data_IF_841250334341
#
_entry.id   IF_841250334341
#
_cell.length_a   1.000
_cell.length_b   1.000
_cell.length_c   1.000
_cell.angle_alpha   90.00
_cell.angle_beta   90.00
_cell.angle_gamma   90.00
#
_symmetry.space_group_name_H-M   'P 1'
#
loop_
_entity.id
_entity.type
_entity.pdbx_description
1 polymer ?
#
# COMPACT_ATOMS: atom_id res chain seq x y z
N UNK A 1 -17.79 15.88 -40.92
CA UNK A 1 -16.85 14.82 -39.83
C UNK A 1 -15.75 15.49 -39.22
N UNK A 2 -16.23 15.18 -37.61
CA UNK A 2 -15.10 15.48 -37.00
C UNK A 2 -14.55 14.48 -36.42
N UNK A 3 -12.70 14.51 -36.49
CA UNK A 3 -11.73 14.02 -35.76
C UNK A 3 -11.33 14.84 -34.61
N UNK A 4 -11.28 13.99 -33.60
CA UNK A 4 -10.66 13.74 -32.64
C UNK A 4 -9.41 13.53 -32.47
N UNK A 5 -8.19 14.17 -32.70
CA UNK A 5 -6.98 13.68 -32.76
C UNK A 5 -6.26 14.03 -31.08
N UNK A 6 -5.88 12.82 -30.75
CA UNK A 6 -5.46 12.85 -29.59
C UNK A 6 -3.72 13.20 -29.84
N UNK A 7 -3.33 14.13 -29.24
CA UNK A 7 -1.79 14.52 -29.41
C UNK A 7 -1.16 13.93 -27.72
N UNK A 8 -0.55 12.41 -28.06
CA UNK A 8 0.62 12.25 -27.16
C UNK A 8 1.89 12.72 -26.98
N UNK A 9 1.38 14.22 -26.37
CA UNK A 9 3.31 14.60 -26.35
C UNK A 9 4.05 13.76 -25.55
N UNK A 10 5.36 13.42 -25.80
CA UNK A 10 6.26 12.79 -24.64
C UNK A 10 6.56 13.48 -23.57
N UNK A 11 6.28 12.70 -21.87
CA UNK A 11 5.59 13.60 -20.98
C UNK A 11 5.95 12.15 -20.36
N UNK A 12 7.00 12.75 -19.25
CA UNK A 12 7.59 11.64 -18.33
C UNK A 12 6.35 11.29 -16.56
N UNK A 13 5.72 12.66 -16.78
CA UNK A 13 4.91 12.47 -16.27
C UNK A 13 3.04 13.34 -16.75
N UNK A 14 2.72 12.58 -16.81
CA UNK A 14 1.31 13.45 -17.35
C UNK A 14 0.22 13.61 -16.97
N UNK A 15 -0.17 15.01 -15.91
CA UNK A 15 -0.82 14.80 -14.61
C UNK A 15 -2.12 15.20 -15.64
N UNK A 16 -1.97 15.95 -17.08
CA UNK A 16 -3.17 16.71 -17.44
C UNK A 16 -3.00 15.85 -19.43
N UNK A 17 -4.02 15.74 -20.28
CA UNK A 17 -3.69 15.84 -21.05
C UNK A 17 -5.36 16.87 -21.56
N UNK A 18 -4.29 17.28 -22.73
CA UNK A 18 -5.10 18.65 -22.99
C UNK A 18 -6.10 17.82 -24.25
N UNK A 19 -7.86 18.21 -24.05
CA UNK A 19 -8.50 18.10 -25.79
C UNK A 19 -8.54 18.93 -26.26
N UNK A 20 -7.93 18.60 -27.65
CA UNK A 20 -8.21 19.93 -29.16
C UNK A 20 -9.01 18.77 -29.82
N UNK A 21 -10.22 19.29 -29.93
CA UNK A 21 -11.36 19.02 -31.18
C UNK A 21 -11.08 19.72 -32.52
N UNK A 22 -10.79 19.44 -33.60
CA UNK A 22 -10.82 20.46 -34.62
C UNK A 22 -12.21 19.91 -35.12
N UNK A 23 -12.85 20.54 -36.13
CA UNK A 23 -14.11 20.78 -36.64
C UNK A 23 -13.68 21.23 -38.38
N UNK A 24 -13.56 20.47 -38.96
CA UNK A 24 -13.67 20.96 -40.29
C UNK A 24 -14.93 20.70 -40.88
N UNK A 25 -15.32 21.92 -41.92
CA UNK A 25 -16.81 21.63 -42.73
C UNK A 25 -16.30 22.70 -43.68
N UNK A 26 -17.30 22.08 -44.58
CA UNK A 26 -17.13 22.60 -45.95
C UNK A 26 -18.28 23.74 -46.66
N UNK A 27 -17.95 25.14 -46.83
CA UNK A 27 -19.50 25.79 -47.12
C UNK A 27 -19.26 26.33 -48.39
N UNK A 28 -20.11 26.62 -49.12
CA UNK A 28 -19.95 26.97 -50.74
C UNK A 28 -18.73 26.98 -51.14
N UNK A 29 -18.09 25.32 -51.37
CA UNK A 29 -16.55 25.11 -51.88
C UNK A 29 -15.82 25.84 -51.05
N UNK A 30 -15.89 26.01 -50.18
CA UNK A 30 -14.29 26.82 -49.25
C UNK A 30 -14.58 25.69 -48.05
N UNK A 31 -13.46 25.39 -47.62
CA UNK A 31 -12.85 24.91 -46.90
C UNK A 31 -12.64 25.66 -45.35
N UNK A 32 -13.61 25.06 -44.19
CA UNK A 32 -13.22 26.28 -42.98
C UNK A 32 -12.77 24.69 -42.05
N UNK A 33 -11.79 25.58 -40.85
CA UNK A 33 -11.12 24.27 -39.95
C UNK A 33 -11.00 25.45 -38.81
N UNK A 34 -11.80 24.87 -38.14
CA UNK A 34 -11.79 25.50 -36.10
C UNK A 34 -11.12 24.22 -35.06
N UNK A 35 -10.92 24.95 -34.29
CA UNK A 35 -10.20 24.49 -33.43
C UNK A 35 -10.64 24.78 -31.92
N UNK A 36 -11.15 24.07 -31.21
CA UNK A 36 -11.94 23.89 -30.15
C UNK A 36 -10.96 23.36 -29.01
N UNK A 37 -10.61 23.96 -28.24
CA UNK A 37 -10.11 23.86 -26.54
C UNK A 37 -11.00 22.71 -25.90
N UNK A 38 -11.49 21.50 -25.93
CA UNK A 38 -12.84 21.10 -25.51
C UNK A 38 -12.64 20.78 -23.55
N UNK A 39 -10.85 20.65 -22.82
CA UNK A 39 -11.19 20.76 -21.81
C UNK A 39 -9.49 20.17 -21.26
N UNK A 40 -9.45 19.71 -20.08
CA UNK A 40 -7.78 19.29 -19.73
C UNK A 40 -8.36 17.67 -19.08
N UNK A 41 -8.23 16.59 -19.49
CA UNK A 41 -8.40 15.32 -18.70
C UNK A 41 -7.35 15.22 -17.32
N UNK A 42 -7.36 15.13 -16.62
CA UNK A 42 -6.68 15.05 -14.85
C UNK A 42 -6.53 13.19 -14.97
N UNK A 43 -5.21 12.57 -14.50
CA UNK A 43 -5.70 11.58 -14.25
C UNK A 43 -4.80 11.77 -12.46
N UNK A 44 -5.90 10.72 -11.67
CA UNK A 44 -5.10 10.52 -10.62
C UNK A 44 -3.64 9.57 -10.38
N UNK A 45 -3.34 10.01 -9.00
CA UNK A 45 -2.02 9.60 -8.85
C UNK A 45 -1.77 7.63 -9.29
N UNK A 46 -1.02 7.25 -9.07
CA UNK A 46 -0.87 5.80 -9.55
C UNK A 46 -0.13 5.36 -7.93
N UNK A 47 -0.52 5.55 -6.85
CA UNK A 47 0.31 4.76 -5.61
C UNK A 47 0.33 3.42 -5.59
N UNK A 48 1.32 2.93 -5.44
CA UNK A 48 1.78 1.75 -5.02
C UNK A 48 1.82 1.62 -3.41
N UNK A 49 1.09 0.70 -2.74
CA UNK A 49 1.20 0.23 -1.20
C UNK A 49 1.63 -1.46 -1.24
N UNK A 50 2.99 -1.69 -0.42
CA UNK A 50 2.53 -2.66 -0.08
C UNK A 50 2.59 -2.91 0.96
N UNK A 51 2.43 -4.33 2.09
CA UNK A 51 2.23 -4.73 3.16
C UNK A 51 2.76 -5.87 3.14
N UNK A 52 3.82 -6.31 4.14
CA UNK A 52 4.34 -7.38 3.88
C UNK A 52 4.84 -8.34 5.09
N UNK A 53 4.75 -9.30 5.53
CA UNK A 53 5.25 -9.90 6.84
C UNK A 53 6.73 -10.73 6.61
N UNK A 54 7.28 -10.43 7.12
CA UNK A 54 9.05 -10.82 7.40
C UNK A 54 9.52 -11.67 8.94
N UNK A 55 10.33 -13.02 8.71
CA UNK A 55 10.96 -13.31 9.77
C UNK A 55 12.14 -13.19 9.26
N UNK A 56 12.54 -13.48 8.25
CA UNK A 56 14.25 -12.60 7.73
C UNK A 56 13.93 -11.89 7.04
N UNK A 57 14.93 -10.94 6.56
CA UNK A 57 14.74 -9.49 5.87
C UNK A 57 14.96 -9.75 4.43
N UNK A 58 14.71 -8.76 3.30
CA UNK A 58 14.93 -9.04 1.81
C UNK A 58 16.45 -9.27 1.39
N UNK A 59 17.20 -9.34 2.71
CA UNK A 59 18.86 -9.43 2.55
C UNK A 59 19.19 -10.73 2.93
N UNK A 60 18.07 -11.55 4.16
CA UNK A 60 18.02 -12.44 4.40
C UNK A 60 18.43 -12.71 6.08
N UNK A 61 19.14 -11.62 6.39
CA UNK A 61 19.56 -11.51 7.91
C UNK A 61 17.85 -11.67 8.51
N UNK A 62 18.21 -12.43 9.49
CA UNK A 62 17.05 -12.70 10.59
C UNK A 62 16.46 -11.38 11.50
N UNK A 63 15.21 -11.34 11.41
CA UNK A 63 14.74 -10.35 11.80
C UNK A 63 13.57 -10.76 13.21
N UNK A 64 12.94 -11.83 12.79
CA UNK A 64 12.41 -12.32 13.75
C UNK A 64 12.67 -13.14 14.55
N UNK A 65 12.35 -13.60 16.34
CA UNK A 65 12.73 -14.62 17.16
C UNK A 65 11.72 -15.48 17.80
N UNK A 66 12.50 -16.13 18.03
CA UNK A 66 11.16 -17.74 18.37
C UNK A 66 11.20 -18.80 16.88
N UNK A 67 10.51 -19.56 17.34
CA UNK A 67 10.21 -21.17 16.90
C UNK A 67 10.04 -20.63 14.95
N UNK A 68 10.31 -21.10 14.44
CA UNK A 68 9.72 -21.19 12.82
C UNK A 68 9.39 -22.46 12.61
N UNK A 69 8.42 -23.20 12.03
CA UNK A 69 6.95 -22.69 12.19
C UNK A 69 6.64 -22.48 13.44
N UNK A 70 5.62 -21.53 14.26
CA UNK A 70 5.28 -21.06 15.11
C UNK A 70 4.46 -22.10 16.47
N UNK A 71 5.10 -22.86 17.82
CA UNK A 71 4.64 -23.71 18.64
C UNK A 71 3.74 -23.00 19.43
N UNK A 72 2.69 -23.79 20.22
CA UNK A 72 1.86 -23.68 21.33
C UNK A 72 2.54 -22.55 22.25
N UNK A 73 2.25 -21.82 22.68
CA UNK A 73 2.61 -21.32 24.03
C UNK A 73 4.27 -20.64 23.98
N UNK A 74 4.93 -20.95 22.52
CA UNK A 74 5.89 -19.76 22.65
C UNK A 74 5.85 -18.71 21.36
N UNK A 75 5.93 -18.08 21.86
CA UNK A 75 6.30 -16.13 21.36
C UNK A 75 7.38 -16.60 20.26
N UNK A 76 6.60 -16.28 19.22
CA UNK A 76 6.98 -15.83 18.13
C UNK A 76 7.04 -14.40 17.51
N UNK A 77 7.75 -13.82 17.20
CA UNK A 77 8.05 -12.47 16.29
C UNK A 77 8.29 -12.07 14.96
N UNK A 78 7.25 -11.58 14.32
CA UNK A 78 7.51 -11.31 12.83
C UNK A 78 7.84 -10.04 12.88
N UNK A 79 8.08 -9.25 11.80
CA UNK A 79 8.67 -7.88 11.04
C UNK A 79 7.39 -7.86 9.99
N UNK A 80 6.30 -6.54 10.73
CA UNK A 80 5.45 -6.33 9.21
C UNK A 80 6.49 -5.03 8.65
N UNK A 81 6.48 -5.17 7.43
CA UNK A 81 7.10 -3.66 6.53
C UNK A 81 5.68 -3.09 5.86
N UNK A 82 5.23 -1.76 5.89
CA UNK A 82 4.50 -1.01 4.89
C UNK A 82 5.85 -0.11 4.28
N UNK A 83 5.23 -0.39 3.00
CA UNK A 83 6.08 0.32 1.92
C UNK A 83 5.21 1.42 0.80
N UNK A 84 4.93 2.49 0.57
CA UNK A 84 4.49 3.88 -0.35
C UNK A 84 5.12 4.17 -1.01
N UNK A 85 4.84 3.73 -2.42
CA UNK A 85 5.57 4.72 -3.79
C UNK A 85 4.50 5.46 -4.03
N UNK A 86 5.19 6.47 -4.59
CA UNK A 86 4.55 7.51 -5.33
C UNK A 86 4.60 8.02 -6.71
N UNK A 87 4.10 7.66 -8.06
CA UNK A 87 4.48 7.68 -9.11
C UNK A 87 3.43 8.89 -10.02
N UNK A 88 2.79 9.18 -8.95
CA UNK A 88 1.82 10.49 -9.82
C UNK A 88 1.98 11.54 -9.19
N UNK A 89 1.16 12.06 -9.02
CA UNK A 89 0.61 13.48 -8.17
C UNK A 89 0.97 13.68 -6.77
N UNK A 90 0.92 14.55 -5.81
CA UNK A 90 0.97 14.72 -4.34
C UNK A 90 0.15 14.10 -3.72
N UNK A 91 0.41 13.58 -3.01
CA UNK A 91 -1.18 12.98 -2.29
C UNK A 91 -1.56 13.21 -0.71
N UNK A 92 -2.29 14.06 -0.32
CA UNK A 92 -2.52 14.32 1.22
C UNK A 92 -3.28 13.77 1.78
N UNK A 93 -3.15 13.79 3.34
CA UNK A 93 -3.91 13.02 4.77
C UNK A 93 -4.08 11.48 4.17
N UNK A 94 -2.83 11.41 4.13
CA UNK A 94 -2.62 9.86 3.91
C UNK A 94 -2.66 9.00 5.29
N UNK A 95 -3.18 8.16 5.09
CA UNK A 95 -3.70 7.05 6.27
C UNK A 95 -3.78 5.78 5.75
N UNK A 96 -2.74 4.66 6.80
CA UNK A 96 -2.87 2.98 7.04
C UNK A 96 -3.00 2.74 7.89
N UNK A 97 -4.04 2.28 7.87
CA UNK A 97 -4.94 1.49 9.26
C UNK A 97 -4.79 -0.31 9.15
N UNK A 98 -4.56 -1.06 10.48
CA UNK A 98 -4.74 -2.08 10.32
C UNK A 98 -5.18 -2.98 11.61
N UNK A 99 -5.86 -3.78 12.07
CA UNK A 99 -6.44 -4.91 13.08
C UNK A 99 -5.28 -5.56 13.63
N UNK A 100 -4.62 -5.52 14.78
CA UNK A 100 -4.41 -6.67 15.41
C UNK A 100 -4.69 -7.52 15.70
N UNK A 101 -5.30 -8.88 15.12
CA UNK A 101 -5.40 -10.02 15.69
C UNK A 101 -5.85 -10.27 17.70
N UNK A 102 -6.67 -11.02 18.07
CA UNK A 102 -6.30 -11.73 19.39
C UNK A 102 -5.39 -12.92 19.16
N UNK A 103 -4.66 -12.91 20.07
CA UNK A 103 -2.97 -13.78 20.19
C UNK A 103 -1.98 -13.39 19.84
N UNK A 104 -2.20 -12.02 19.13
CA UNK A 104 -0.76 -11.03 18.65
C UNK A 104 -0.67 -10.00 19.84
N UNK A 105 0.40 -9.62 19.80
CA UNK A 105 0.90 -9.12 20.86
C UNK A 105 1.42 -7.59 20.01
N UNK A 106 1.28 -6.14 20.52
CA UNK A 106 2.21 -5.36 20.06
C UNK A 106 3.62 -4.79 21.20
N UNK A 107 4.81 -5.44 19.97
CA UNK A 107 6.16 -5.35 21.55
C UNK A 107 6.63 -3.70 21.11
N UNK A 108 6.44 -2.90 20.96
CA UNK A 108 6.14 -1.66 20.70
C UNK A 108 7.76 -1.36 19.84
N UNK A 109 8.03 -2.44 19.23
CA UNK A 109 9.41 -1.86 18.08
C UNK A 109 8.66 -1.61 16.92
N UNK A 110 9.55 -0.55 16.34
CA UNK A 110 8.92 -0.07 15.28
C UNK A 110 10.42 0.87 14.86
N UNK A 111 10.30 1.20 13.39
CA UNK A 111 10.94 2.09 12.79
C UNK A 111 10.29 2.65 11.67
N UNK A 112 10.03 3.67 11.43
CA UNK A 112 9.34 5.16 10.77
C UNK A 112 10.09 6.09 9.89
N UNK A 113 10.24 5.76 8.62
CA UNK A 113 11.26 6.65 7.56
C UNK A 113 10.39 8.13 7.76
N UNK A 114 8.91 7.88 7.30
CA UNK A 114 8.45 9.03 6.98
C UNK A 114 6.90 9.07 8.03
N UNK A 115 6.57 9.85 8.72
CA UNK A 115 5.49 10.59 9.62
C UNK A 115 5.83 9.74 11.07
N UNK A 116 4.14 9.38 11.16
CA UNK A 116 3.64 8.95 12.81
C UNK A 116 3.38 7.29 12.27
N UNK A 117 3.72 6.85 13.40
CA UNK A 117 3.09 5.24 13.70
C UNK A 117 2.61 4.84 14.83
N UNK A 118 1.37 4.66 15.45
CA UNK A 118 0.38 4.67 16.46
C UNK A 118 0.44 3.04 16.65
N UNK A 119 0.11 2.72 17.85
CA UNK A 119 -0.96 1.45 17.95
C UNK A 119 -2.27 1.65 19.22
N UNK A 120 -3.06 1.61 19.36
CA UNK A 120 -4.33 1.81 20.29
C UNK A 120 -4.51 0.27 20.39
N UNK A 121 -3.98 0.39 22.27
CA UNK A 121 -4.31 -1.58 22.88
C UNK A 121 -5.76 -1.68 22.88
N UNK A 122 -6.83 -0.45 23.35
CA UNK A 122 -7.74 -0.39 23.27
C UNK A 122 -8.70 -1.14 21.93
N UNK A 123 -8.79 -0.50 21.13
CA UNK A 123 -8.98 -0.56 19.77
C UNK A 123 -8.40 -1.71 18.93
N UNK A 124 -7.24 -1.72 19.15
CA UNK A 124 -6.13 -3.04 18.70
C UNK A 124 -5.70 -2.93 17.30
N UNK A 125 -6.09 -1.34 17.04
CA UNK A 125 -5.93 -0.81 15.14
C UNK A 125 -3.87 -0.40 15.74
N UNK A 126 -3.47 -0.39 14.62
CA UNK A 126 -2.32 0.41 14.06
C UNK A 126 -2.74 1.48 13.20
N UNK A 127 -2.49 2.66 12.90
CA UNK A 127 -2.28 3.38 12.61
C UNK A 127 -1.07 3.95 11.93
N UNK A 128 -0.95 4.32 10.56
CA UNK A 128 0.31 5.14 10.44
C UNK A 128 -0.23 6.60 9.64
N UNK A 129 0.41 7.51 9.88
CA UNK A 129 0.52 8.43 8.93
C UNK A 129 1.57 9.39 8.70
N UNK A 130 2.04 8.84 7.40
CA UNK A 130 3.30 9.46 6.78
C UNK A 130 3.15 10.84 6.47
N UNK A 131 2.48 11.57 6.27
CA UNK A 131 2.08 12.71 6.15
C UNK A 131 1.94 13.22 4.38
N UNK A 132 1.70 14.10 3.62
CA UNK A 132 1.81 14.51 2.58
C UNK A 132 3.01 13.44 1.89
N UNK A 133 2.90 13.03 0.41
CA UNK A 133 3.72 12.61 -0.28
C UNK A 133 3.46 13.30 -1.90
N UNK A 134 4.84 13.23 -1.97
CA UNK A 134 5.11 14.20 -2.96
C UNK A 134 5.19 13.48 -4.44
N UNK A 135 5.10 14.23 -5.18
CA UNK A 135 5.12 14.19 -6.69
C UNK A 135 6.36 13.56 -6.70
N UNK A 136 6.50 12.06 -7.81
CA UNK A 136 7.75 11.68 -8.06
C UNK A 136 8.14 11.03 -6.80
N UNK A 137 7.63 10.68 -5.51
CA UNK A 137 8.42 9.40 -4.86
C UNK A 137 9.17 9.95 -4.07
N UNK A 138 9.46 9.73 -2.71
CA UNK A 138 9.96 9.35 -1.55
C UNK A 138 9.89 7.99 -0.96
N UNK A 139 11.12 7.08 -0.44
CA UNK A 139 10.56 5.85 0.44
C UNK A 139 10.13 6.02 1.26
N UNK A 140 8.47 5.99 1.43
CA UNK A 140 7.76 5.77 2.85
C UNK A 140 8.20 5.39 3.21
N UNK A 141 8.45 4.45 4.41
CA UNK A 141 8.42 3.21 4.65
C UNK A 141 8.24 3.26 6.30
N UNK A 142 7.51 2.47 7.05
CA UNK A 142 7.30 1.98 8.26
C UNK A 142 7.12 0.28 8.34
N UNK A 143 8.10 -0.01 9.41
CA UNK A 143 8.46 -1.44 10.49
C UNK A 143 8.27 -1.63 11.14
N UNK A 144 7.33 -2.55 11.44
CA UNK A 144 6.82 -2.69 12.86
C UNK A 144 6.84 -4.33 13.44
N UNK A 145 7.22 -4.76 14.78
CA UNK A 145 7.14 -6.19 15.01
C UNK A 145 5.79 -6.33 15.80
N UNK A 146 5.38 -7.80 15.34
CA UNK A 146 4.03 -8.37 15.93
C UNK A 146 4.76 -9.77 16.61
N UNK A 147 4.27 -9.80 18.04
CA UNK A 147 4.59 -11.08 18.57
C UNK A 147 3.50 -12.09 18.58
N UNK A 148 3.11 -13.25 17.99
CA UNK A 148 2.45 -14.58 18.06
C UNK A 148 2.73 -15.01 19.28
N UNK A 149 1.56 -15.64 19.84
CA UNK A 149 1.20 -16.26 20.97
C UNK A 149 -0.08 -17.95 20.92
N UNK A 150 0.70 -18.82 19.90
CA UNK A 150 -0.67 -19.20 19.67
C UNK A 150 -0.75 -20.24 20.91
N UNK A 151 -2.19 -20.50 20.72
CA UNK A 151 -2.95 -21.30 21.69
C UNK A 151 -2.97 -22.90 20.86
N UNK A 152 -3.52 -24.30 21.60
CA UNK A 152 -3.42 -25.14 21.83
C UNK A 152 -4.63 -25.32 20.24
N UNK A 153 -5.62 -24.13 19.97
CA UNK A 153 -6.82 -23.91 19.46
C UNK A 153 -6.29 -24.11 18.24
N UNK A 154 -5.07 -23.36 17.67
CA UNK A 154 -4.17 -22.79 16.55
C UNK A 154 -3.34 -24.34 16.06
N UNK A 155 -3.69 -25.32 16.65
CA UNK A 155 -2.43 -26.08 16.16
C UNK A 155 -3.06 -26.55 14.74
N UNK A 156 -2.55 -26.92 13.86
CA UNK A 156 -2.85 -26.85 11.87
C UNK A 156 -2.77 -25.52 11.45
N UNK A 157 -3.64 -24.54 12.22
CA UNK A 157 -3.88 -23.52 11.62
C UNK A 157 -2.79 -22.37 10.92
N UNK A 158 -2.72 -21.38 10.24
CA UNK A 158 -1.80 -20.65 10.18
C UNK A 158 -2.95 -19.32 10.42
N UNK A 159 -2.85 -18.67 11.63
CA UNK A 159 -3.08 -17.32 12.08
C UNK A 159 -2.57 -16.23 11.34
N UNK A 160 -3.35 -14.84 11.27
CA UNK A 160 -3.72 -14.30 10.83
C UNK A 160 -2.55 -13.52 11.68
N UNK A 161 -1.60 -12.17 11.22
CA UNK A 161 -0.64 -11.54 12.31
C UNK A 161 -1.06 -10.11 12.05
N UNK A 162 -1.93 -9.74 10.97
CA UNK A 162 -2.24 -8.53 10.57
C UNK A 162 -3.78 -8.45 9.63
N UNK A 163 -4.64 -7.46 10.00
CA UNK A 163 -6.08 -7.48 9.08
C UNK A 163 -6.73 -6.53 9.20
N UNK A 164 -7.74 -6.21 7.87
CA UNK A 164 -8.22 -5.00 7.69
C UNK A 164 -7.22 -4.08 7.08
N UNK A 165 -6.06 -4.46 6.58
CA UNK A 165 -5.25 -3.29 6.06
C UNK A 165 -6.03 -2.57 5.90
N UNK A 166 -6.14 -1.24 5.28
CA UNK A 166 -7.20 -0.38 4.50
C UNK A 166 -5.78 1.29 4.13
N UNK A 167 -6.07 1.25 3.28
CA UNK A 167 -5.34 2.59 3.16
C UNK A 167 -6.64 3.32 2.08
N UNK A 168 -5.88 5.28 2.79
CA UNK A 168 -6.64 6.18 2.28
C UNK A 168 -5.83 7.25 2.25
N UNK A 169 -6.31 8.39 1.43
CA UNK A 169 -5.34 9.65 0.79
C UNK A 169 -6.19 10.66 -0.01
N UNK A 170 -5.71 11.40 -0.66
CA UNK A 170 -6.42 12.84 -1.63
C UNK A 170 -5.04 12.78 -2.19
N UNK A 171 -5.61 12.47 -3.58
CA UNK A 171 -4.45 13.61 -4.75
C UNK A 171 -5.30 15.17 -4.82
N UNK A 172 -3.90 15.69 -4.50
CA UNK A 172 -4.17 17.22 -4.25
C UNK A 172 -4.06 18.01 -5.99
N UNK A 173 -4.00 16.96 -7.06
CA UNK A 173 -4.36 17.73 -8.07
C UNK A 173 -5.33 17.56 -8.87
N UNK A 174 -6.14 15.97 -8.80
CA UNK A 174 -7.68 15.94 -8.85
C UNK A 174 -8.62 15.85 -7.92
N UNK A 175 -8.06 16.18 -7.15
CA UNK A 175 -9.20 16.18 -5.49
C UNK A 175 -9.97 14.75 -5.26
N UNK A 176 -9.61 13.77 -6.12
CA UNK A 176 -9.97 12.45 -6.25
C UNK A 176 -9.65 11.68 -4.80
N UNK A 177 -10.63 10.73 -3.82
CA UNK A 177 -10.38 10.34 -2.62
C UNK A 177 -9.47 8.89 -3.47
N UNK A 178 -8.41 8.81 -2.90
CA UNK A 178 -8.23 7.36 -3.13
C UNK A 178 -8.04 6.15 -1.90
N UNK A 179 -8.06 4.99 -2.04
CA UNK A 179 -9.05 4.11 -1.24
C UNK A 179 -8.52 3.00 -1.76
N UNK A 180 -8.00 1.93 -1.08
CA UNK A 180 -7.66 0.46 -1.37
C UNK A 180 -7.50 -0.45 0.22
N UNK A 181 -8.12 -1.53 -0.27
CA UNK A 181 -7.69 -2.65 0.99
C UNK A 181 -7.01 -3.62 0.51
N UNK A 182 -5.63 -3.96 1.11
CA UNK A 182 -4.81 -5.03 1.46
C UNK A 182 -5.16 -6.48 1.77
N UNK A 183 -4.84 -7.38 1.52
CA UNK A 183 -5.01 -8.81 2.34
C UNK A 183 -4.39 -9.14 3.45
N UNK A 184 -4.93 -9.69 4.50
CA UNK A 184 -4.06 -10.05 5.51
C UNK A 184 -2.74 -10.44 5.38
N UNK A 185 -1.91 -9.80 6.52
CA UNK A 185 -0.64 -11.05 6.46
C UNK A 185 -1.04 -11.84 7.57
N UNK A 186 -0.45 -12.96 7.24
CA UNK A 186 -0.72 -14.21 8.41
C UNK A 186 0.97 -14.99 8.46
N UNK A 187 0.44 -16.23 9.52
CA UNK A 187 2.28 -16.16 9.80
C UNK A 187 2.75 -17.35 8.75
N UNK A 188 1.98 -17.22 7.49
CA UNK A 188 3.02 -17.76 6.15
C UNK A 188 3.75 -16.76 5.82
N UNK A 189 3.95 -15.52 5.90
CA UNK A 189 4.76 -14.62 5.64
C UNK A 189 5.52 -14.68 4.18
N UNK A 190 4.70 -14.67 3.01
CA UNK A 190 4.67 -14.82 1.84
C UNK A 190 5.62 -14.49 0.74
N UNK A 191 5.87 -13.22 1.29
CA UNK A 191 6.75 -12.69 0.78
C UNK A 191 8.36 -12.94 1.46
N UNK A 192 8.77 -13.71 2.36
CA UNK A 192 9.72 -14.30 2.94
C UNK A 192 10.67 -15.02 2.45
N UNK A 193 11.35 -15.16 1.17
CA UNK A 193 12.01 -16.61 1.20
C UNK A 193 12.25 -17.36 1.48
N UNK A 194 12.41 -17.81 2.66
CA UNK A 194 13.36 -18.56 3.50
C UNK A 194 12.35 -18.99 4.49
N UNK A 195 11.63 -18.38 4.27
CA UNK A 195 10.23 -18.71 5.12
C UNK A 195 9.06 -18.76 5.25
N UNK A 196 8.74 -18.69 3.95
CA UNK A 196 7.50 -18.57 3.17
C UNK A 196 6.69 -19.95 3.16
N UNK A 197 5.47 -20.03 3.87
CA UNK A 197 4.89 -21.35 4.10
C UNK A 197 4.70 -22.14 5.40
N UNK A 198 5.73 -21.52 6.44
CA UNK A 198 5.94 -22.02 7.93
C UNK A 198 5.26 -21.55 8.18
N UNK A 199 4.03 -21.04 8.52
CA UNK A 199 3.47 -20.66 9.19
C UNK A 199 2.33 -21.22 10.03
N UNK A 200 1.84 -22.65 9.72
CA UNK A 200 1.17 -23.41 10.67
C UNK A 200 1.82 -23.91 12.20
N UNK A 201 0.93 -23.82 12.92
CA UNK A 201 1.00 -23.50 14.45
C UNK A 201 1.55 -25.09 14.48
N UNK A 202 2.22 -25.14 15.22
CA UNK A 202 2.86 -26.92 15.64
C UNK A 202 2.54 -26.82 16.87
N UNK A 203 2.57 -28.77 17.66
CA UNK A 203 2.35 -28.32 19.11
C UNK A 203 3.26 -28.32 20.07
N UNK A 204 3.40 -27.53 21.03
CA UNK A 204 4.56 -27.93 22.16
C UNK A 204 5.39 -29.10 22.04
N UNK A 205 7.05 -29.56 22.50
CA UNK A 205 7.52 -30.82 22.48
C UNK A 205 7.20 -31.19 23.52
#
# INVERSE_FOLDING_TARGET
>A
SAVVELERGHVETVDAVRLNVSVSYRLRGQDYEYMITAGNLKFNSNLSLSSAGYYYGPQGDQLGVGPIPPRVDIPTTYWVIWQVNNLGNEVKDMEVTADVPEGVAWPDQQSVTAGELSYSPVTRRVLWHPGGISQGGGNYRVSFALTLVPRSSDIGKVPKLLENIHFSGKDSFTGAQLSRDLPAITANIEADRLSAGKGTVLPTE
#
